data_IF_488958127764
#
_entry.id   IF_488958127764
#
_cell.length_a   1.000
_cell.length_b   1.000
_cell.length_c   1.000
_cell.angle_alpha   90.00
_cell.angle_beta   90.00
_cell.angle_gamma   90.00
#
_symmetry.space_group_name_H-M   'P 1'
#
loop_
_entity.id
_entity.type
_entity.pdbx_description
1 polymer ?
#
# COMPACT_ATOMS: atom_id res chain seq x y z
N UNK A 1 10.57 -15.37 1.20
CA UNK A 1 9.31 -15.37 0.95
C UNK A 1 8.21 -14.79 1.42
N UNK A 2 8.31 -14.14 2.75
CA UNK A 2 7.98 -12.84 3.03
C UNK A 2 7.86 -11.78 1.93
N UNK A 3 8.89 -11.43 1.17
CA UNK A 3 9.26 -10.07 0.22
C UNK A 3 8.43 -10.47 -0.60
N UNK A 4 8.02 -11.53 -1.09
CA UNK A 4 7.30 -11.29 -2.46
C UNK A 4 5.82 -11.84 -2.50
N UNK A 5 5.03 -12.05 -1.25
CA UNK A 5 3.98 -11.63 -0.61
C UNK A 5 3.49 -10.15 -1.01
N UNK A 6 5.05 -9.29 0.08
CA UNK A 6 4.90 -7.95 0.09
C UNK A 6 4.74 -7.20 -1.16
N UNK A 7 5.50 -7.28 -1.98
CA UNK A 7 6.04 -7.30 -3.47
C UNK A 7 4.71 -7.39 -4.68
N UNK A 8 3.88 -8.39 -4.30
CA UNK A 8 2.85 -8.94 -5.00
C UNK A 8 1.43 -7.83 -4.40
N UNK A 9 1.28 -7.64 -3.16
CA UNK A 9 0.53 -6.64 -2.33
C UNK A 9 0.55 -5.34 -2.38
N UNK A 10 1.79 -5.06 -2.34
CA UNK A 10 2.32 -3.33 -3.02
C UNK A 10 2.04 -3.28 -4.46
N UNK A 11 2.06 -4.01 -5.55
CA UNK A 11 1.81 -3.96 -6.83
C UNK A 11 0.39 -4.11 -7.35
N UNK A 12 -0.71 -4.81 -6.67
CA UNK A 12 -1.79 -4.89 -6.40
C UNK A 12 -2.35 -3.52 -5.76
N UNK A 13 -2.04 -3.01 -4.92
CA UNK A 13 -2.84 -1.57 -4.23
C UNK A 13 -1.89 -0.59 -5.02
N UNK A 14 -1.05 -0.39 -5.57
CA UNK A 14 -0.68 0.35 -6.33
C UNK A 14 -1.35 0.60 -7.98
N UNK A 15 -1.69 -0.91 -8.50
CA UNK A 15 -2.40 -0.88 -9.34
C UNK A 15 -3.66 -0.67 -9.42
N UNK A 16 -4.57 -0.78 -8.00
CA UNK A 16 -5.89 -0.12 -7.79
C UNK A 16 -5.66 0.96 -7.22
N UNK A 17 -4.75 1.48 -7.01
CA UNK A 17 -4.47 2.82 -6.73
C UNK A 17 -4.60 4.11 -8.47
N UNK A 18 -3.87 3.04 -9.01
CA UNK A 18 -3.63 3.98 -11.23
C UNK A 18 -4.89 3.68 -11.14
N UNK A 19 -5.79 2.75 -11.08
CA UNK A 19 -7.31 2.52 -11.57
C UNK A 19 -7.78 3.25 -11.18
N UNK A 20 -7.91 3.92 -9.46
CA UNK A 20 -9.04 4.51 -9.13
C UNK A 20 -8.39 5.59 -8.55
N UNK A 21 -7.45 6.56 -8.90
CA UNK A 21 -6.80 7.60 -8.80
C UNK A 21 -6.95 8.59 -9.68
N UNK A 22 -8.19 9.20 -9.89
CA UNK A 22 -7.84 10.72 -9.96
C UNK A 22 -8.07 11.42 -8.82
N UNK A 23 -7.27 10.99 -7.82
CA UNK A 23 -7.36 11.43 -6.20
C UNK A 23 -6.08 12.05 -6.00
N UNK A 24 -6.79 13.59 -5.83
CA UNK A 24 -5.93 14.25 -5.19
C UNK A 24 -5.28 14.04 -3.87
N UNK A 25 -4.01 13.99 -4.29
CA UNK A 25 -3.03 13.33 -3.19
C UNK A 25 -2.92 14.38 -2.10
N UNK A 26 -3.78 15.57 -2.19
CA UNK A 26 -4.05 16.62 -1.26
C UNK A 26 -4.61 16.11 0.44
N UNK A 27 -5.43 14.96 -0.10
CA UNK A 27 -6.28 14.32 0.67
C UNK A 27 -5.15 13.12 1.53
N UNK A 28 -3.89 12.92 1.63
CA UNK A 28 -3.20 12.06 1.80
C UNK A 28 -3.32 11.45 3.16
N UNK A 29 -3.89 12.02 4.34
CA UNK A 29 -4.22 11.21 5.35
C UNK A 29 -5.30 10.32 5.18
N UNK A 30 -6.73 10.48 4.64
CA UNK A 30 -8.20 9.65 4.07
C UNK A 30 -7.15 8.72 3.30
N UNK A 31 -6.69 9.09 2.50
CA UNK A 31 -6.18 7.77 1.71
C UNK A 31 -5.35 6.62 2.10
N UNK A 32 -4.26 7.48 3.15
CA UNK A 32 -3.52 6.79 4.02
C UNK A 32 -4.02 5.66 4.91
N UNK A 33 -5.32 6.18 5.28
CA UNK A 33 -6.43 5.23 6.30
C UNK A 33 -6.65 3.78 5.71
N UNK A 34 -7.40 4.86 4.78
CA UNK A 34 -8.04 3.43 3.58
C UNK A 34 -6.84 2.42 2.85
N UNK A 35 -5.98 2.96 2.69
CA UNK A 35 -4.75 2.23 2.47
C UNK A 35 -4.44 0.72 3.76
N UNK A 36 -3.96 1.01 4.48
CA UNK A 36 -3.78 0.98 5.67
C UNK A 36 -4.83 -0.12 6.54
N UNK A 37 -5.85 0.31 6.12
CA UNK A 37 -7.03 -0.80 6.52
C UNK A 37 -6.95 -2.03 5.49
N UNK A 38 -6.89 -1.96 4.12
CA UNK A 38 -6.92 -2.90 3.00
C UNK A 38 -5.61 -3.64 3.06
N UNK A 39 -4.57 -3.03 3.49
CA UNK A 39 -3.35 -4.15 3.67
C UNK A 39 -3.14 -4.76 5.20
N UNK A 40 -3.75 -4.23 5.82
CA UNK A 40 -4.01 -5.35 6.95
C UNK A 40 -4.94 -6.51 7.25
N UNK A 41 -5.88 -6.41 5.83
CA UNK A 41 -6.87 -7.00 5.64
C UNK A 41 -6.28 -8.10 4.69
N UNK A 42 -5.53 -7.70 3.91
CA UNK A 42 -4.41 -8.63 2.77
C UNK A 42 -3.25 -9.72 3.83
N UNK A 43 -2.66 -8.86 5.07
CA UNK A 43 -1.67 -9.25 5.59
C UNK A 43 -2.25 -10.21 6.27
N UNK A 44 -3.88 -10.00 6.99
CA UNK A 44 -4.10 -11.06 7.79
C UNK A 44 -4.58 -12.70 6.76
N UNK A 45 -4.96 -12.42 5.98
CA UNK A 45 -5.85 -13.73 4.81
C UNK A 45 -4.29 -14.13 4.65
N UNK A 46 -3.05 -13.66 4.57
CA UNK A 46 -1.55 -14.75 4.05
C UNK A 46 -1.45 -15.08 5.30
N UNK A 47 -1.93 -15.12 6.86
CA UNK A 47 -1.63 -15.16 7.64
C UNK A 47 -0.02 -14.49 8.05
N UNK A 48 0.32 -13.46 8.08
CA UNK A 48 1.52 -12.77 8.07
C UNK A 48 1.67 -12.27 9.66
N UNK A 49 2.86 -12.44 10.49
CA UNK A 49 3.09 -12.12 11.71
C UNK A 49 2.70 -10.66 11.72
N UNK A 50 2.06 -10.43 13.15
CA UNK A 50 1.51 -9.05 13.31
C UNK A 50 2.51 -8.12 13.87
N UNK A 51 3.75 -8.80 14.33
CA UNK A 51 5.36 -7.88 13.97
C UNK A 51 5.89 -7.29 12.89
N UNK A 52 5.50 -8.22 11.69
CA UNK A 52 5.94 -7.93 10.46
C UNK A 52 4.77 -6.64 9.80
N UNK A 53 3.86 -6.75 10.05
CA UNK A 53 2.21 -6.01 9.73
C UNK A 53 2.54 -4.51 9.57
N UNK A 54 3.22 -4.05 10.64
CA UNK A 54 3.18 -2.62 10.77
C UNK A 54 5.04 -2.72 9.73
N UNK A 55 5.72 -3.08 9.52
CA UNK A 55 6.99 -3.07 8.94
C UNK A 55 6.35 -2.32 7.15
N UNK A 56 5.47 -4.14 6.67
CA UNK A 56 4.88 -4.36 5.76
C UNK A 56 4.21 -2.87 4.94
N UNK A 57 3.13 -2.54 6.09
CA UNK A 57 2.44 -1.50 5.92
C UNK A 57 3.17 -0.20 5.54
N UNK A 58 3.95 -0.07 6.32
CA UNK A 58 5.20 1.11 5.95
C UNK A 58 5.89 1.07 4.46
N UNK A 59 6.61 -0.31 4.29
CA UNK A 59 7.35 -0.27 2.94
C UNK A 59 6.13 -0.11 1.82
N UNK A 60 4.46 -0.66 1.53
CA UNK A 60 4.00 -0.80 0.54
C UNK A 60 3.38 1.20 0.55
N UNK A 61 3.26 1.80 1.80
CA UNK A 61 3.16 2.91 2.18
C UNK A 61 4.17 3.74 0.93
N UNK A 62 5.52 3.44 1.41
CA UNK A 62 6.74 4.56 0.47
C UNK A 62 6.74 4.10 -0.57
N UNK A 63 6.35 2.64 -0.87
CA UNK A 63 6.38 2.65 -2.74
C UNK A 63 4.97 3.30 -3.03
N UNK A 64 4.34 3.50 -2.47
CA UNK A 64 3.17 4.54 -3.33
C UNK A 64 3.13 5.47 -3.39
N UNK A 65 4.01 6.47 -1.76
CA UNK A 65 4.41 7.69 -2.57
C UNK A 65 5.40 7.72 -3.24
N UNK A 66 6.58 7.25 -3.39
CA UNK A 66 7.49 7.07 -4.46
C UNK A 66 7.13 6.87 -5.91
N UNK A 67 6.06 6.13 -6.16
CA UNK A 67 5.36 5.61 -7.08
C UNK A 67 4.71 7.17 -7.60
N UNK A 68 4.12 7.72 -6.60
CA UNK A 68 2.82 9.14 -6.63
C UNK A 68 4.19 10.09 -6.98
N UNK A 69 4.92 10.81 -6.25
CA UNK A 69 6.01 11.82 -6.97
C UNK A 69 6.69 11.52 -8.36
N UNK A 70 6.50 10.68 -9.08
CA UNK A 70 6.98 9.85 -10.39
C UNK A 70 5.83 10.32 -11.38
N UNK A 71 4.32 10.64 -11.08
CA UNK A 71 3.23 10.70 -12.09
C UNK A 71 2.86 12.21 -11.50
N UNK A 72 3.33 13.13 -10.79
CA UNK A 72 3.69 14.42 -10.04
C UNK A 72 4.37 15.37 -11.29
N UNK A 73 5.40 14.02 -11.85
CA UNK A 73 6.62 14.82 -12.77
C UNK A 73 6.32 15.39 -14.24
#
# INVERSE_FOLDING_TARGET
MGDDILKEIARQLTDFLRTNLSVDWSVRETVRAKMRGRIKIILRRYKYPPDLEARAIELVLKQAEAISETWMA
#
